data_IF_471744094822
#
_entry.id   IF_471744094822
#
_cell.length_a   1.000
_cell.length_b   1.000
_cell.length_c   1.000
_cell.angle_alpha   90.00
_cell.angle_beta   90.00
_cell.angle_gamma   90.00
#
_symmetry.space_group_name_H-M   'P 1'
#
loop_
_entity.id
_entity.type
_entity.pdbx_description
1 polymer ?
#
# COMPACT_ATOMS: atom_id res chain seq x y z
N UNK A 1 -20.67 17.16 -34.31
CA UNK A 1 -19.09 17.93 -34.18
C UNK A 1 -19.10 18.13 -32.96
N UNK A 2 -17.81 17.42 -32.72
CA UNK A 2 -17.49 17.66 -30.92
C UNK A 2 -17.60 18.96 -30.12
N UNK A 3 -18.28 19.52 -29.99
CA UNK A 3 -18.76 21.23 -29.11
C UNK A 3 -17.52 21.63 -28.46
N UNK A 4 -16.43 20.54 -27.73
CA UNK A 4 -15.72 20.52 -26.84
C UNK A 4 -14.15 20.86 -27.55
N UNK A 5 -13.66 20.96 -28.59
CA UNK A 5 -12.51 21.15 -29.33
C UNK A 5 -13.03 21.87 -30.39
N UNK A 6 -11.93 22.95 -30.03
CA UNK A 6 -11.65 24.32 -31.51
C UNK A 6 -10.51 24.47 -31.39
N UNK A 7 -10.44 23.66 -32.78
CA UNK A 7 -8.74 24.22 -33.52
C UNK A 7 -7.62 23.20 -32.73
N UNK A 8 -8.01 21.98 -32.17
CA UNK A 8 -7.00 21.72 -31.41
C UNK A 8 -5.76 21.31 -30.54
N UNK A 9 -6.29 23.19 -29.92
CA UNK A 9 -5.42 23.39 -28.99
C UNK A 9 -6.10 23.98 -27.52
N UNK A 10 -7.87 23.67 -27.84
CA UNK A 10 -8.44 24.16 -26.66
C UNK A 10 -9.24 23.49 -26.31
N UNK A 11 -9.87 23.64 -25.52
CA UNK A 11 -11.29 22.98 -24.82
C UNK A 11 -12.00 24.02 -24.38
N UNK A 12 -13.46 23.78 -24.63
CA UNK A 12 -14.64 24.81 -24.08
C UNK A 12 -15.21 24.04 -23.22
N UNK A 13 -15.45 24.02 -21.71
CA UNK A 13 -16.50 23.65 -21.11
C UNK A 13 -17.59 24.53 -20.79
N UNK A 14 -19.30 23.84 -21.56
CA UNK A 14 -20.31 24.64 -21.47
C UNK A 14 -20.74 24.81 -19.95
N UNK A 15 -20.12 23.73 -18.95
CA UNK A 15 -20.48 24.29 -17.35
C UNK A 15 -19.49 25.09 -16.76
N UNK A 16 -19.37 25.59 -17.67
CA UNK A 16 -17.95 26.96 -16.94
C UNK A 16 -18.47 28.23 -17.94
N UNK A 17 -18.23 29.70 -17.81
CA UNK A 17 -18.91 30.76 -18.27
C UNK A 17 -19.62 30.34 -19.10
N UNK A 18 -20.92 29.64 -19.42
CA UNK A 18 -21.56 29.86 -20.62
C UNK A 18 -20.91 28.72 -21.70
N UNK A 19 -19.51 27.99 -21.39
CA UNK A 19 -18.49 27.57 -22.76
C UNK A 19 -17.58 29.17 -23.57
N UNK A 20 -18.02 30.11 -22.63
CA UNK A 20 -16.95 31.58 -23.37
C UNK A 20 -15.80 31.23 -23.14
N UNK A 21 -15.44 30.52 -22.41
CA UNK A 21 -14.14 30.44 -21.29
C UNK A 21 -13.35 29.24 -22.29
N UNK A 22 -12.03 29.38 -22.52
CA UNK A 22 -11.00 28.64 -23.04
C UNK A 22 -10.51 27.77 -22.12
N UNK A 23 -9.98 26.73 -22.56
CA UNK A 23 -8.51 26.15 -21.52
C UNK A 23 -7.73 25.68 -22.27
N UNK A 24 -6.70 25.21 -21.66
CA UNK A 24 -5.23 24.95 -22.96
C UNK A 24 -5.99 23.29 -22.68
N UNK A 25 -5.09 22.18 -23.19
CA UNK A 25 -5.84 20.58 -23.66
C UNK A 25 -5.47 20.61 -22.30
N UNK A 26 -4.36 20.44 -21.92
CA UNK A 26 -3.37 19.94 -20.49
C UNK A 26 -4.46 20.06 -19.30
N UNK A 27 -5.46 21.06 -19.09
CA UNK A 27 -6.39 21.14 -18.11
C UNK A 27 -7.27 19.89 -18.06
N UNK A 28 -7.35 19.19 -19.25
CA UNK A 28 -8.00 17.70 -18.96
C UNK A 28 -7.32 16.38 -18.56
N UNK A 29 -6.08 16.68 -18.62
CA UNK A 29 -4.79 15.61 -17.52
C UNK A 29 -5.00 16.34 -16.26
N UNK A 30 -4.89 17.75 -16.32
CA UNK A 30 -5.04 17.92 -14.90
C UNK A 30 -6.38 17.60 -14.24
N UNK A 31 -7.21 18.09 -14.74
CA UNK A 31 -8.92 17.19 -13.62
C UNK A 31 -8.79 15.92 -13.54
N UNK A 32 -8.11 15.07 -14.93
CA UNK A 32 -8.07 13.60 -14.89
C UNK A 32 -7.39 13.24 -13.54
N UNK A 33 -5.62 13.96 -13.26
CA UNK A 33 -5.60 13.59 -12.09
C UNK A 33 -6.40 13.66 -10.90
N UNK A 34 -6.18 15.35 -10.74
CA UNK A 34 -7.79 15.84 -9.68
C UNK A 34 -8.81 14.80 -9.44
N UNK A 35 -8.96 14.55 -9.68
CA UNK A 35 -10.44 13.58 -10.10
C UNK A 35 -9.39 12.24 -9.05
N UNK A 36 -9.00 11.69 -9.63
CA UNK A 36 -7.84 10.39 -8.83
C UNK A 36 -7.37 10.84 -7.67
N UNK A 37 -6.92 12.23 -7.45
CA UNK A 37 -6.71 12.97 -5.92
C UNK A 37 -7.86 12.88 -5.08
N UNK A 38 -8.78 13.38 -5.68
CA UNK A 38 -10.13 13.05 -4.81
C UNK A 38 -10.37 12.20 -4.33
N UNK A 39 -10.71 10.95 -5.54
CA UNK A 39 -10.89 9.67 -5.00
C UNK A 39 -10.19 8.88 -4.11
N UNK A 40 -8.85 9.26 -3.71
CA UNK A 40 -7.59 8.77 -3.07
C UNK A 40 -8.13 9.48 -1.26
N UNK A 41 -8.32 10.93 -1.61
CA UNK A 41 -8.75 11.46 0.05
C UNK A 41 -10.58 10.96 -0.06
N UNK A 42 -11.15 10.77 -0.72
CA UNK A 42 -12.33 10.39 -0.12
C UNK A 42 -12.41 8.79 0.75
N UNK A 43 -11.30 7.79 -0.02
CA UNK A 43 -11.15 6.53 0.51
C UNK A 43 -10.38 7.03 1.72
N UNK A 44 -9.40 7.35 1.96
CA UNK A 44 -8.38 7.95 3.16
C UNK A 44 -9.84 8.35 4.09
N UNK A 45 -10.23 9.56 4.27
CA UNK A 45 -11.60 9.75 4.90
C UNK A 45 -12.52 8.61 5.57
N UNK A 46 -12.80 8.03 4.66
CA UNK A 46 -13.70 6.81 4.70
C UNK A 46 -13.09 5.95 5.96
N UNK A 47 -11.97 5.11 5.40
CA UNK A 47 -11.18 4.48 6.34
C UNK A 47 -11.16 5.25 7.74
N UNK A 48 -10.66 6.26 8.06
CA UNK A 48 -10.29 7.17 9.00
C UNK A 48 -11.60 7.20 9.99
N UNK A 49 -12.85 7.66 8.97
CA UNK A 49 -14.11 7.48 9.83
C UNK A 49 -14.93 5.78 10.74
N UNK A 50 -14.33 4.90 9.75
CA UNK A 50 -14.67 4.02 10.09
C UNK A 50 -13.37 3.40 11.07
N UNK A 51 -12.40 3.70 11.06
CA UNK A 51 -11.38 3.62 12.49
C UNK A 51 -12.18 4.47 13.92
N UNK A 52 -12.49 5.98 13.22
CA UNK A 52 -13.08 6.49 14.52
C UNK A 52 -14.62 5.21 15.16
N UNK A 53 -15.47 5.26 14.45
CA UNK A 53 -16.78 4.41 14.43
C UNK A 53 -15.87 3.36 15.64
N UNK A 54 -15.00 2.36 14.95
CA UNK A 54 -14.67 1.30 15.62
C UNK A 54 -13.99 1.35 17.01
N UNK A 55 -13.42 2.77 17.38
CA UNK A 55 -12.68 3.22 18.49
C UNK A 55 -14.07 3.43 19.10
N UNK A 56 -15.06 4.06 19.14
CA UNK A 56 -16.51 4.30 19.72
C UNK A 56 -16.88 3.28 20.45
N UNK A 57 -17.08 1.57 19.47
CA UNK A 57 -17.72 0.96 19.80
C UNK A 57 -16.75 0.17 20.59
N UNK A 58 -15.02 -0.19 20.69
CA UNK A 58 -14.58 -0.65 21.26
C UNK A 58 -14.67 -0.44 22.91
N UNK A 59 -14.30 0.95 22.79
CA UNK A 59 -14.64 1.54 24.13
C UNK A 59 -15.72 1.64 24.94
N UNK A 60 -17.05 0.86 23.81
CA UNK A 60 -17.92 0.86 24.65
C UNK A 60 -18.53 -0.16 25.36
N UNK A 61 -17.39 -1.69 24.58
CA UNK A 61 -17.54 -2.70 24.63
C UNK A 61 -16.45 -3.63 25.64
N UNK A 62 -15.78 -2.91 26.46
CA UNK A 62 -14.53 -3.33 27.28
C UNK A 62 -13.43 -3.90 26.68
N UNK A 63 -13.60 -3.11 25.17
CA UNK A 63 -12.11 -3.96 24.31
C UNK A 63 -10.82 -3.22 24.47
N UNK A 64 -10.91 -2.09 25.30
CA UNK A 64 -10.34 -0.81 25.19
C UNK A 64 -8.78 -1.69 25.49
N UNK A 65 -8.19 -2.29 25.62
CA UNK A 65 -7.07 -3.51 25.64
C UNK A 65 -6.33 -3.78 24.35
N UNK A 66 -7.35 -4.07 23.33
CA UNK A 66 -7.05 -3.82 21.71
C UNK A 66 -6.35 -2.01 21.17
N UNK A 67 -7.04 -1.24 22.18
CA UNK A 67 -6.33 0.04 21.28
C UNK A 67 -5.16 0.52 22.59
N UNK A 68 -4.27 -0.22 22.25
CA UNK A 68 -3.08 0.54 22.63
C UNK A 68 -2.36 1.82 22.29
N UNK A 69 -3.18 2.76 21.45
CA UNK A 69 -2.05 4.09 20.92
C UNK A 69 -3.66 5.30 20.27
N UNK A 70 -4.14 5.15 21.06
CA UNK A 70 -5.63 6.41 20.82
C UNK A 70 -4.65 7.78 20.20
N UNK A 71 -3.28 8.02 20.75
CA UNK A 71 -2.48 8.97 20.04
C UNK A 71 -1.87 8.76 18.92
N UNK A 72 -1.91 7.30 18.39
CA UNK A 72 -1.81 6.75 16.78
C UNK A 72 -3.30 7.52 15.64
N UNK A 73 -4.22 7.00 16.53
CA UNK A 73 -4.98 8.07 15.79
C UNK A 73 -5.53 9.01 15.36
N UNK A 74 -5.36 9.89 16.35
CA UNK A 74 -5.40 11.42 15.99
C UNK A 74 -4.07 11.83 15.09
N UNK A 75 -2.87 11.45 15.41
CA UNK A 75 -2.05 11.07 14.12
C UNK A 75 -1.82 10.88 12.77
N UNK A 76 -3.33 9.72 12.39
CA UNK A 76 -3.73 10.13 11.45
C UNK A 76 -4.35 10.64 10.75
N UNK A 77 -4.86 11.78 11.66
CA UNK A 77 -5.93 12.88 10.90
C UNK A 77 -4.54 14.07 9.95
N UNK A 78 -3.58 14.18 10.87
CA UNK A 78 -2.31 14.73 10.42
C UNK A 78 -1.63 14.24 9.34
N UNK A 79 -1.69 13.08 9.03
CA UNK A 79 -0.84 11.92 7.79
C UNK A 79 -1.10 13.06 6.58
N UNK A 80 -0.20 14.06 5.85
CA UNK A 80 -0.46 14.42 4.18
C UNK A 80 -0.78 13.35 3.60
N UNK A 81 -1.86 13.03 2.53
CA UNK A 81 -1.87 11.99 1.84
C UNK A 81 -1.08 12.10 0.82
N UNK A 82 -0.10 13.11 0.28
CA UNK A 82 1.05 13.30 -0.69
C UNK A 82 2.90 12.80 0.25
N UNK A 83 2.77 12.65 1.17
CA UNK A 83 3.53 12.06 2.35
C UNK A 83 3.91 10.80 1.90
N UNK A 84 5.40 10.15 1.81
CA UNK A 84 5.65 8.79 1.62
C UNK A 84 6.47 8.66 3.09
N UNK A 85 5.83 7.38 3.43
CA UNK A 85 6.97 6.23 4.39
C UNK A 85 8.10 5.39 4.04
N UNK A 86 9.32 5.96 4.86
CA UNK A 86 9.90 4.89 4.72
C UNK A 86 9.97 3.57 4.92
N UNK A 87 10.18 2.83 4.71
CA UNK A 87 9.99 1.58 5.20
C UNK A 87 11.53 0.91 4.85
N UNK A 88 11.64 -0.67 5.25
CA UNK A 88 13.02 -0.89 5.28
C UNK A 88 13.35 -1.45 3.46
N UNK A 89 12.26 -2.23 2.99
CA UNK A 89 12.67 -2.28 1.92
C UNK A 89 12.46 -1.16 0.58
N UNK A 90 10.97 -0.74 1.02
CA UNK A 90 10.85 0.67 0.34
C UNK A 90 10.14 1.80 0.94
N UNK A 91 9.67 2.75 -0.25
CA UNK A 91 8.65 4.18 -0.33
C UNK A 91 7.33 3.83 -0.29
N UNK A 92 6.15 3.65 0.33
CA UNK A 92 5.16 3.42 0.24
C UNK A 92 4.57 5.09 0.14
N UNK A 93 3.66 5.33 -0.85
CA UNK A 93 2.67 6.60 -0.63
C UNK A 93 1.58 6.69 0.78
N UNK A 94 1.62 7.12 1.58
CA UNK A 94 0.87 7.68 2.53
C UNK A 94 -0.33 6.77 2.35
N UNK A 95 -1.28 7.21 1.12
CA UNK A 95 -2.43 6.95 0.57
C UNK A 95 -2.63 5.12 0.41
N UNK A 96 -1.73 4.65 0.16
CA UNK A 96 -1.58 3.15 0.19
C UNK A 96 -2.03 2.50 1.73
N UNK A 97 -2.18 3.65 2.82
CA UNK A 97 -2.25 3.17 4.11
C UNK A 97 -3.91 3.04 4.58
N UNK A 98 -4.54 3.87 3.30
CA UNK A 98 -6.06 3.83 3.22
C UNK A 98 -6.77 2.28 2.91
N UNK A 99 -6.51 1.19 2.98
CA UNK A 99 -6.15 -0.09 2.27
C UNK A 99 -6.28 -0.41 3.77
N UNK A 100 -5.22 -0.79 4.85
CA UNK A 100 -5.96 -0.91 6.07
C UNK A 100 -6.77 -0.95 7.13
N UNK A 101 -7.16 0.76 6.97
CA UNK A 101 -8.25 1.13 7.38
C UNK A 101 -9.95 0.92 6.72
N UNK A 102 -10.13 0.28 5.35
CA UNK A 102 -10.83 -0.20 4.74
C UNK A 102 -11.27 -1.65 4.80
N UNK A 103 -11.97 -2.04 3.52
CA UNK A 103 -12.48 -3.22 3.31
C UNK A 103 -11.80 -3.70 1.93
N UNK A 104 -11.41 -2.95 1.63
CA UNK A 104 -10.76 -3.08 0.40
C UNK A 104 -9.27 -4.07 0.46
N UNK A 105 -8.95 -4.77 -0.44
CA UNK A 105 -8.36 -5.84 -0.25
C UNK A 105 -6.62 -5.38 -0.70
N UNK A 106 -5.50 -5.59 0.40
CA UNK A 106 -4.64 -5.51 0.81
C UNK A 106 -3.46 -5.70 -0.57
N UNK A 107 -2.94 -4.94 -1.16
CA UNK A 107 -1.83 -4.68 -2.07
C UNK A 107 -0.57 -5.75 -1.56
N UNK A 108 0.11 -6.00 -2.57
CA UNK A 108 1.17 -7.07 -1.73
C UNK A 108 2.54 -5.50 -1.12
N UNK A 109 2.38 -4.93 -1.09
CA UNK A 109 2.96 -3.34 -0.60
C UNK A 109 2.90 -3.29 1.10
N UNK A 110 1.07 -3.71 0.84
CA UNK A 110 0.33 -3.78 2.65
C UNK A 110 0.78 -4.88 3.35
N UNK A 111 1.13 -5.88 2.62
CA UNK A 111 1.42 -7.26 3.32
C UNK A 111 3.21 -7.31 3.64
N UNK A 112 4.07 -6.89 2.89
CA UNK A 112 5.01 -6.33 3.08
C UNK A 112 5.78 -5.63 4.35
N UNK A 113 5.02 -4.27 4.65
CA UNK A 113 4.59 -3.88 5.49
C UNK A 113 4.60 -4.48 6.91
N UNK A 114 3.62 -5.19 7.06
CA UNK A 114 3.23 -5.78 7.96
C UNK A 114 4.26 -6.83 8.27
N UNK A 115 4.90 -7.65 7.36
CA UNK A 115 5.93 -8.25 7.39
C UNK A 115 6.86 -7.81 8.21
N UNK A 116 7.55 -6.74 7.61
CA UNK A 116 8.36 -5.70 8.35
C UNK A 116 8.46 -5.32 10.10
N UNK A 117 6.95 -4.84 10.17
CA UNK A 117 6.58 -4.96 11.67
C UNK A 117 6.62 -5.72 12.56
N UNK A 118 6.33 -7.18 11.93
CA UNK A 118 5.93 -8.34 12.64
C UNK A 118 7.54 -8.73 12.83
N UNK A 119 8.29 -8.91 11.82
CA UNK A 119 9.62 -9.21 11.72
C UNK A 119 10.68 -8.42 13.28
N UNK A 120 10.22 -7.12 13.08
CA UNK A 120 10.76 -6.29 13.98
C UNK A 120 10.53 -6.29 15.83
N UNK A 121 9.51 -6.90 15.72
CA UNK A 121 8.90 -7.30 17.07
C UNK A 121 8.97 -9.19 17.17
N UNK A 122 8.67 -9.95 16.41
CA UNK A 122 8.80 -11.34 16.50
C UNK A 122 10.55 -12.21 17.09
N UNK A 123 11.31 -10.71 16.39
CA UNK A 123 12.85 -11.28 16.96
C UNK A 123 13.22 -11.29 18.56
N UNK A 124 11.87 -10.97 18.99
CA UNK A 124 11.86 -11.40 20.76
C UNK A 124 11.16 -12.77 21.00
N UNK A 125 10.92 -13.34 19.87
CA UNK A 125 10.47 -14.53 19.91
C UNK A 125 10.99 -16.23 19.33
N UNK A 126 12.32 -15.43 19.07
CA UNK A 126 13.15 -16.57 18.92
C UNK A 126 14.03 -16.49 17.25
N UNK A 127 14.11 -17.39 17.09
CA UNK A 127 14.45 -17.90 15.49
C UNK A 127 13.62 -17.40 14.57
N UNK A 128 13.00 -16.35 14.50
CA UNK A 128 11.94 -16.05 13.02
C UNK A 128 12.21 -15.10 12.30
N UNK A 129 11.67 -15.37 10.83
CA UNK A 129 11.72 -14.43 9.95
C UNK A 129 10.84 -14.28 9.14
N UNK A 130 10.26 -13.03 8.86
CA UNK A 130 8.92 -13.24 7.90
C UNK A 130 9.43 -12.11 6.67
N UNK A 131 9.46 -13.12 5.54
CA UNK A 131 10.39 -12.46 4.31
C UNK A 131 8.98 -11.75 3.66
N UNK A 132 9.45 -10.44 2.28
CA UNK A 132 8.63 -10.20 1.77
C UNK A 132 7.93 -10.90 0.73
N UNK A 133 6.86 -10.96 0.19
CA UNK A 133 5.90 -11.52 -0.95
C UNK A 133 6.78 -11.40 -2.16
N UNK A 134 7.62 -10.84 -2.36
CA UNK A 134 8.37 -10.95 -3.49
C UNK A 134 9.57 -12.05 -3.62
N UNK A 135 9.91 -13.19 -2.26
CA UNK A 135 10.51 -13.96 -1.98
C UNK A 135 10.09 -15.56 -2.41
N UNK A 136 8.23 -15.21 -2.55
CA UNK A 136 7.22 -16.25 -3.12
C UNK A 136 7.21 -16.47 -4.20
N UNK A 137 7.45 -14.99 -4.85
CA UNK A 137 7.33 -14.82 -6.54
C UNK A 137 9.11 -15.69 -6.94
N UNK A 138 10.07 -15.38 -6.17
CA UNK A 138 11.08 -15.62 -6.78
C UNK A 138 11.18 -17.36 -5.86
N UNK A 139 10.35 -18.16 -5.54
CA UNK A 139 10.71 -19.31 -5.02
C UNK A 139 9.98 -19.96 -6.19
N UNK A 140 8.82 -19.22 -6.66
CA UNK A 140 8.35 -19.89 -8.06
C UNK A 140 8.39 -19.80 -9.10
N UNK A 141 9.50 -18.47 -9.38
CA UNK A 141 10.31 -18.46 -10.50
C UNK A 141 11.34 -19.45 -10.61
N UNK A 142 12.73 -19.72 -9.95
CA UNK A 142 13.61 -19.88 -10.08
C UNK A 142 13.69 -21.35 -8.84
N UNK A 143 12.76 -21.30 -7.94
CA UNK A 143 13.11 -22.31 -7.33
C UNK A 143 13.17 -23.91 -7.44
N UNK A 144 12.90 -24.37 -8.62
CA UNK A 144 13.36 -25.33 -9.40
C UNK A 144 14.23 -25.32 -10.52
N UNK A 145 15.39 -24.08 -10.46
CA UNK A 145 16.54 -23.88 -11.20
C UNK A 145 17.67 -23.30 -10.41
N UNK A 146 17.78 -23.12 -9.36
CA UNK A 146 18.66 -22.48 -8.56
C UNK A 146 20.32 -23.17 -8.93
N UNK A 147 20.52 -23.77 -9.53
CA UNK A 147 22.08 -24.05 -10.43
C UNK A 147 21.85 -23.59 -11.25
N UNK A 148 21.57 -22.43 -11.82
CA UNK A 148 21.97 -22.17 -13.66
C UNK A 148 21.47 -20.17 -13.50
N UNK A 149 21.26 -19.66 -12.49
CA UNK A 149 20.38 -18.38 -13.12
C UNK A 149 21.25 -17.27 -12.33
N UNK A 150 21.68 -16.56 -13.25
CA UNK A 150 22.61 -15.00 -12.78
C UNK A 150 21.60 -13.66 -12.45
N UNK A 151 20.33 -14.12 -12.23
CA UNK A 151 19.28 -13.04 -12.79
C UNK A 151 19.37 -12.52 -10.96
N UNK A 152 18.83 -11.13 -11.05
CA UNK A 152 18.44 -10.58 -8.93
C UNK A 152 17.10 -11.46 -8.94
N UNK A 153 16.42 -12.45 -9.35
CA UNK A 153 15.90 -13.42 -8.16
C UNK A 153 16.49 -14.17 -7.42
N UNK A 154 17.56 -14.32 -8.02
CA UNK A 154 18.60 -15.70 -7.40
C UNK A 154 19.11 -14.69 -6.68
N UNK A 155 19.33 -13.59 -6.34
CA UNK A 155 20.18 -12.50 -5.67
C UNK A 155 19.29 -12.64 -4.37
N UNK A 156 18.04 -12.13 -4.35
CA UNK A 156 17.16 -12.22 -3.53
C UNK A 156 16.69 -13.74 -3.03
N UNK A 157 17.06 -14.60 -3.47
CA UNK A 157 17.23 -16.02 -2.39
C UNK A 157 18.75 -16.17 -1.81
N UNK A 158 19.57 -15.90 -2.60
CA UNK A 158 20.95 -15.81 -1.73
C UNK A 158 21.22 -15.22 -1.05
N UNK A 159 20.27 -13.73 -0.86
CA UNK A 159 20.55 -13.04 0.34
C UNK A 159 19.82 -13.78 1.80
N UNK A 160 18.94 -14.72 1.66
CA UNK A 160 18.35 -15.42 2.33
C UNK A 160 19.28 -16.76 2.87
N UNK A 161 19.86 -17.30 1.95
CA UNK A 161 20.62 -18.29 2.17
C UNK A 161 21.53 -18.44 2.79
N UNK A 162 22.02 -17.58 3.49
CA UNK A 162 22.89 -17.63 4.70
C UNK A 162 22.51 -17.81 5.82
N UNK A 163 21.45 -16.96 6.15
CA UNK A 163 20.50 -16.68 7.31
C UNK A 163 19.83 -18.16 7.54
N UNK A 164 19.28 -19.17 6.36
CA UNK A 164 18.23 -20.37 6.62
C UNK A 164 19.53 -21.38 6.87
N UNK A 165 20.51 -21.32 6.11
CA UNK A 165 21.56 -22.52 5.83
C UNK A 165 22.56 -22.28 7.08
N UNK A 166 22.50 -21.64 7.73
CA UNK A 166 23.53 -21.14 8.99
C UNK A 166 22.26 -21.58 10.32
N UNK A 167 21.08 -21.82 10.04
CA UNK A 167 20.45 -21.99 11.32
C UNK A 167 20.01 -20.99 12.08
N UNK A 168 20.75 -19.33 11.37
CA UNK A 168 20.20 -18.30 12.20
C UNK A 168 18.59 -18.23 12.26
N UNK A 169 17.74 -18.93 11.29
CA UNK A 169 16.63 -18.98 11.44
C UNK A 169 15.75 -20.71 11.54
N UNK A 170 14.76 -20.37 12.46
CA UNK A 170 14.29 -21.58 12.64
C UNK A 170 12.99 -21.72 12.04
N UNK A 171 11.88 -20.43 11.76
CA UNK A 171 10.92 -20.44 11.78
C UNK A 171 10.94 -19.55 10.69
N UNK A 172 10.70 -19.62 9.05
CA UNK A 172 10.51 -18.57 8.05
C UNK A 172 8.74 -18.96 7.82
N UNK A 173 8.19 -17.58 7.68
CA UNK A 173 6.87 -17.27 7.48
C UNK A 173 6.65 -16.29 5.97
N UNK A 174 6.11 -17.13 4.96
CA UNK A 174 6.13 -16.40 3.48
C UNK A 174 5.17 -15.93 3.49
N UNK A 175 4.26 -14.61 3.26
CA UNK A 175 3.44 -14.70 2.40
C UNK A 175 2.86 -14.73 0.74
N UNK A 176 1.70 -15.76 0.72
CA UNK A 176 1.26 -15.86 -0.35
C UNK A 176 0.08 -15.34 -0.93
N UNK A 177 -0.31 -14.90 -2.25
CA UNK A 177 -0.67 -14.62 -2.99
C UNK A 177 -1.74 -15.31 -3.66
N UNK A 178 -2.58 -16.07 -3.72
CA UNK A 178 -3.12 -17.11 -3.82
C UNK A 178 -4.61 -16.15 -5.26
N UNK A 179 -3.93 -16.65 -6.20
CA UNK A 179 -4.57 -16.11 -7.38
C UNK A 179 -4.71 -14.25 -7.84
N UNK A 180 -3.82 -13.92 -7.19
CA UNK A 180 -4.06 -12.22 -7.21
C UNK A 180 -5.32 -11.83 -6.70
N UNK A 181 -6.19 -12.83 -5.42
CA UNK A 181 -7.40 -12.49 -5.08
C UNK A 181 -7.34 -12.93 -3.63
N UNK A 182 -6.20 -13.56 -3.15
CA UNK A 182 -6.31 -13.97 -1.65
C UNK A 182 -5.00 -14.05 -0.96
N UNK A 183 -4.38 -13.60 0.25
CA UNK A 183 -3.31 -13.91 1.07
C UNK A 183 -3.25 -14.64 2.48
#
# INVERSE_FOLDING_TARGET
>A
MNAWLDGHTSICDPRYNDGRDRFPLCTLIFWEKMNKVIEEQQEWKAGLEWVKERQLEWASTGKEGLIHNYGTFAALEDIRLASQLQLRWDTIPAKDLAQFLGTKWLASDNIDQIAERVTKDVRTWGKVMVVRTLFQEAIMLYGSSVSSISSTGAHLLEEFKDELVNGVVEKLYVPFNINSNHW
#
